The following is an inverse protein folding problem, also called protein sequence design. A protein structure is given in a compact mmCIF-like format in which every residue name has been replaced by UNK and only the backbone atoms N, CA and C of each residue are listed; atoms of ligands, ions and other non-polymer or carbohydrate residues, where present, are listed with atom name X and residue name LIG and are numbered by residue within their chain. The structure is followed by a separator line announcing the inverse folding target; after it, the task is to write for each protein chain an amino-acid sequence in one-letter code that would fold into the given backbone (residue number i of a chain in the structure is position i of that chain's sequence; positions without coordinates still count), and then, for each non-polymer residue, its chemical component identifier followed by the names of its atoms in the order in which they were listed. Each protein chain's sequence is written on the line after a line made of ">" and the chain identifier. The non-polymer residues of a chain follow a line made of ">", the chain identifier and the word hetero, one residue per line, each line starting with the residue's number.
data_IF_496108675494
#
_entry.id   IF_496108675494
#
_cell.length_a   1.000
_cell.length_b   1.000
_cell.length_c   1.000
_cell.angle_alpha   90.00
_cell.angle_beta   90.00
_cell.angle_gamma   90.00
#
_symmetry.space_group_name_H-M   'P 1'
#
loop_
_entity.id
_entity.type
_entity.pdbx_description
1 polymer ?
#
# COMPACT_ATOMS: atom_id res chain seq x y z
N UNK A 1 6.02 21.19 -14.87
CA UNK A 1 7.77 20.61 -14.74
C UNK A 1 7.54 20.39 -13.37
N UNK A 2 7.36 21.05 -12.71
CA UNK A 2 7.78 20.93 -11.07
C UNK A 2 6.52 19.79 -10.57
N UNK A 3 5.43 19.92 -10.79
CA UNK A 3 4.62 19.75 -10.13
C UNK A 3 4.31 17.76 -10.69
N UNK A 4 5.04 17.57 -12.00
CA UNK A 4 5.23 15.86 -12.81
C UNK A 4 6.36 15.17 -11.77
N UNK A 5 7.49 16.27 -11.58
CA UNK A 5 8.77 15.88 -10.86
C UNK A 5 8.67 15.77 -9.55
N UNK A 6 7.29 16.44 -8.67
CA UNK A 6 7.48 15.58 -7.38
C UNK A 6 6.16 14.76 -7.53
N UNK A 7 5.35 14.51 -7.91
CA UNK A 7 4.36 13.02 -8.37
C UNK A 7 5.40 12.19 -8.99
N UNK A 8 6.54 12.13 -9.63
CA UNK A 8 7.20 11.56 -9.62
C UNK A 8 8.32 10.82 -8.60
N UNK A 9 8.75 11.60 -7.85
CA UNK A 9 9.68 11.31 -6.60
C UNK A 9 8.61 10.69 -5.56
N UNK A 10 6.78 11.09 -5.09
CA UNK A 10 6.71 10.39 -4.42
C UNK A 10 6.16 8.92 -4.74
N UNK A 11 5.92 8.60 -5.85
CA UNK A 11 5.57 7.54 -6.60
C UNK A 11 7.46 6.38 -6.56
N UNK A 12 8.13 7.24 -6.60
CA UNK A 12 9.56 6.58 -6.52
C UNK A 12 9.65 6.10 -5.26
N UNK A 13 9.25 7.24 -4.39
CA UNK A 13 9.62 6.94 -2.90
C UNK A 13 8.81 6.18 -2.13
N UNK A 14 7.05 6.21 -2.40
CA UNK A 14 6.74 4.48 -2.17
C UNK A 14 7.11 3.42 -2.65
N UNK A 15 7.65 2.80 -4.00
CA UNK A 15 8.15 2.05 -4.51
C UNK A 15 9.13 1.86 -3.66
N UNK A 16 9.80 2.33 -3.21
CA UNK A 16 11.21 1.86 -2.54
C UNK A 16 10.67 1.50 -0.79
N UNK A 17 9.62 2.17 -0.52
CA UNK A 17 8.86 1.61 0.25
C UNK A 17 8.36 0.53 0.31
N UNK A 18 7.72 0.34 -0.53
CA UNK A 18 7.10 -1.33 -0.52
C UNK A 18 8.67 -2.43 -0.63
N UNK A 19 9.55 -2.08 -1.44
CA UNK A 19 11.08 -2.57 -1.91
C UNK A 19 11.21 -3.07 -0.38
N UNK A 20 11.71 -1.98 0.40
CA UNK A 20 12.10 -2.02 1.75
C UNK A 20 11.30 -3.32 2.90
N UNK A 21 10.02 -2.97 2.86
CA UNK A 21 8.90 -3.81 3.66
C UNK A 21 8.90 -5.41 2.67
N UNK A 22 9.15 -5.51 1.90
CA UNK A 22 8.82 -6.95 1.02
C UNK A 22 10.77 -7.88 1.60
N UNK A 23 11.79 -6.60 1.60
CA UNK A 23 12.95 -7.40 1.96
C UNK A 23 12.70 -7.87 3.45
N UNK A 24 12.21 -7.24 4.37
CA UNK A 24 11.99 -7.75 5.98
C UNK A 24 11.14 -8.84 5.69
N UNK A 25 9.90 -8.79 4.71
CA UNK A 25 9.34 -9.68 5.12
C UNK A 25 10.37 -11.39 4.44
N UNK A 26 10.97 -11.12 3.42
CA UNK A 26 11.73 -12.46 2.79
C UNK A 26 12.64 -12.98 3.83
N UNK A 27 13.06 -11.83 4.90
CA UNK A 27 14.07 -12.19 5.83
C UNK A 27 13.52 -12.84 6.43
N UNK A 28 12.30 -12.85 7.38
CA UNK A 28 11.08 -13.48 8.43
C UNK A 28 10.63 -14.79 7.90
N UNK A 29 10.07 -15.02 6.69
CA UNK A 29 9.84 -16.47 5.62
C UNK A 29 10.75 -17.32 5.65
N UNK A 30 10.78 -18.35 6.10
CA UNK A 30 11.48 -19.19 5.89
C UNK A 30 11.06 -19.90 4.61
N UNK A 31 11.48 -20.68 3.68
CA UNK A 31 11.54 -20.55 1.94
C UNK A 31 10.10 -21.23 1.52
N UNK A 32 9.52 -21.58 2.24
CA UNK A 32 8.28 -22.89 1.89
C UNK A 32 6.56 -22.29 1.71
N UNK A 33 6.32 -21.57 2.49
CA UNK A 33 4.59 -21.00 2.00
C UNK A 33 4.24 -19.47 1.29
N UNK A 34 4.07 -19.99 0.07
CA UNK A 34 3.88 -18.70 -0.93
C UNK A 34 2.89 -19.29 -1.47
N UNK A 35 1.27 -19.05 -0.98
CA UNK A 35 0.17 -18.97 -1.07
C UNK A 35 -0.31 -17.91 -2.02
N UNK A 36 -0.40 -17.94 -3.19
CA UNK A 36 -0.91 -17.32 -4.51
C UNK A 36 -2.62 -18.03 -4.91
N UNK A 37 -3.47 -17.21 -4.93
CA UNK A 37 -4.29 -17.44 -6.01
C UNK A 37 -5.86 -16.73 -5.37
N UNK A 38 -5.84 -16.16 -4.58
CA UNK A 38 -6.77 -15.09 -3.65
C UNK A 38 -6.86 -13.32 -4.65
N UNK A 39 -5.42 -12.97 -4.89
CA UNK A 39 -5.49 -11.66 -5.10
C UNK A 39 -5.90 -11.07 -6.50
N UNK A 40 -6.12 -11.82 -7.35
CA UNK A 40 -5.84 -11.48 -8.83
C UNK A 40 -7.29 -10.78 -8.81
N UNK A 41 -8.69 -11.51 -7.89
CA UNK A 41 -10.31 -10.99 -8.13
C UNK A 41 -10.06 -9.69 -7.32
N UNK A 42 -9.21 -9.30 -6.00
CA UNK A 42 -9.73 -8.04 -5.22
C UNK A 42 -8.64 -6.74 -6.02
N UNK A 43 -7.68 -7.12 -7.21
CA UNK A 43 -7.07 -6.11 -8.12
C UNK A 43 -7.91 -6.06 -9.29
N UNK A 44 -9.01 -7.15 -9.84
CA UNK A 44 -9.59 -6.57 -10.88
C UNK A 44 -10.80 -5.95 -10.03
N UNK A 45 -11.05 -5.75 -9.21
CA UNK A 45 -12.07 -5.32 -8.91
C UNK A 45 -12.38 -3.97 -8.31
N UNK A 46 -10.67 -3.52 -7.90
CA UNK A 46 -9.99 -1.72 -7.58
C UNK A 46 -10.07 -1.79 -8.83
N UNK A 47 -9.54 -2.20 -9.88
CA UNK A 47 -9.11 -1.48 -11.11
C UNK A 47 -10.82 -1.31 -12.34
N UNK A 48 -11.65 -2.05 -11.71
CA UNK A 48 -13.17 -1.82 -12.13
C UNK A 48 -13.75 -0.46 -11.35
N UNK A 49 -13.70 -0.74 -9.67
CA UNK A 49 -13.68 1.14 -9.38
C UNK A 49 -13.18 1.98 -9.68
N UNK A 50 -11.89 1.91 -9.99
CA UNK A 50 -11.00 2.95 -10.68
C UNK A 50 -11.53 3.52 -11.88
N UNK A 51 -11.92 2.61 -12.77
CA UNK A 51 -12.78 2.94 -14.18
C UNK A 51 -13.71 3.60 -14.34
N UNK A 52 -14.86 3.44 -13.00
CA UNK A 52 -15.96 3.67 -12.67
C UNK A 52 -15.83 4.91 -11.98
N UNK A 53 -14.62 5.54 -11.66
CA UNK A 53 -15.18 7.07 -11.52
C UNK A 53 -15.27 6.56 -9.59
N UNK A 54 -14.87 5.47 -8.76
CA UNK A 54 -15.00 5.19 -7.68
C UNK A 54 -13.82 5.31 -6.60
N UNK A 55 -13.10 6.48 -6.91
CA UNK A 55 -11.94 6.83 -6.69
C UNK A 55 -12.06 7.04 -5.12
N UNK A 56 -12.69 7.47 -4.53
CA UNK A 56 -12.86 7.79 -2.89
C UNK A 56 -13.34 6.53 -1.96
N UNK A 57 -14.43 5.88 -2.66
CA UNK A 57 -14.97 4.50 -2.20
C UNK A 57 -13.78 3.59 -2.08
N UNK A 58 -12.82 3.37 -3.43
CA UNK A 58 -11.97 2.21 -3.37
C UNK A 58 -11.11 2.62 -2.87
N UNK A 59 -10.55 3.90 -2.56
CA UNK A 59 -9.63 4.50 -1.27
C UNK A 59 -9.79 3.50 0.31
N UNK A 60 -10.73 3.85 0.35
CA UNK A 60 -11.92 3.33 1.53
C UNK A 60 -11.61 1.99 2.09
N UNK A 61 -12.08 1.35 0.83
CA UNK A 61 -12.26 -0.33 0.71
C UNK A 61 -10.89 -0.46 1.11
N UNK A 62 -9.51 -0.36 0.15
CA UNK A 62 -8.51 -0.60 0.54
C UNK A 62 -7.99 -0.29 1.79
N UNK A 63 -8.20 0.82 2.26
CA UNK A 63 -7.51 1.17 3.86
C UNK A 63 -8.31 0.47 4.63
N UNK A 64 -9.96 -0.20 4.84
CA UNK A 64 -10.28 -0.85 5.76
C UNK A 64 -9.45 -1.88 5.48
N UNK A 65 -9.22 -3.02 4.70
CA UNK A 65 -8.46 -4.27 4.05
C UNK A 65 -7.33 -4.47 5.12
N UNK A 66 -6.31 -3.02 4.81
CA UNK A 66 -5.18 -2.90 5.57
C UNK A 66 -5.63 -2.93 6.76
N UNK A 67 -6.03 -2.13 7.21
CA UNK A 67 -6.19 -1.71 8.56
C UNK A 67 -6.87 -3.29 9.45
N UNK A 68 -7.43 -3.51 8.84
CA UNK A 68 -8.15 -5.03 9.83
C UNK A 68 -7.32 -6.14 9.57
N UNK A 69 -6.18 -6.05 7.99
CA UNK A 69 -5.29 -7.38 8.21
C UNK A 69 -4.10 -6.66 7.09
N UNK A 70 -2.58 -6.25 7.52
CA UNK A 70 -1.83 -5.73 6.62
C UNK A 70 -1.23 -6.39 6.48
N UNK A 71 -1.51 -6.98 5.12
CA UNK A 71 -0.94 -8.24 4.71
C UNK A 71 0.33 -7.28 3.05
N UNK A 72 1.22 -8.20 2.71
CA UNK A 72 1.78 -7.79 1.59
C UNK A 72 1.08 -7.29 0.14
N UNK A 73 0.31 -8.48 -0.29
CA UNK A 73 -0.38 -8.33 -0.75
C UNK A 73 -1.15 -6.93 -0.88
N UNK A 74 -1.66 -6.53 -0.17
CA UNK A 74 -2.33 -5.16 0.15
C UNK A 74 -1.66 -3.76 -0.09
N UNK A 75 -0.22 -4.21 0.09
CA UNK A 75 0.77 -3.24 0.20
C UNK A 75 1.09 -2.98 -1.21
N UNK A 76 1.07 -4.30 -2.13
CA UNK A 76 1.27 -4.63 -2.81
C UNK A 76 0.10 -3.54 -4.14
N UNK A 77 -1.02 -3.77 -4.02
CA UNK A 77 -2.08 -3.65 -4.48
C UNK A 77 -1.99 -1.70 -4.25
N UNK A 78 -1.96 -1.46 -3.10
CA UNK A 78 -1.69 -0.29 -2.44
C UNK A 78 -0.93 0.37 -3.28
N UNK A 79 0.08 0.35 -4.00
CA UNK A 79 1.38 0.80 -4.77
C UNK A 79 0.54 0.92 -6.38
N UNK A 80 -0.10 -0.46 -6.97
CA UNK A 80 -0.66 0.09 -7.89
C UNK A 80 -1.93 0.79 -7.98
N UNK A 81 -2.58 1.02 -6.94
CA UNK A 81 -3.61 2.08 -7.27
C UNK A 81 -3.06 3.65 -6.56
N UNK A 82 -2.14 4.03 -6.18
CA UNK A 82 -1.92 5.11 -5.76
C UNK A 82 -1.27 5.33 -7.21
N UNK A 83 -0.32 4.77 -7.72
CA UNK A 83 0.34 4.83 -9.37
C UNK A 83 -1.05 5.40 -10.13
N UNK A 84 -1.93 5.00 -10.31
CA UNK A 84 -2.76 5.47 -11.01
C UNK A 84 -3.59 6.27 -10.94
N UNK A 85 -3.52 6.64 -9.39
CA UNK A 85 -4.24 7.92 -9.00
C UNK A 85 -3.27 9.07 -9.70
N UNK A 86 -1.93 9.19 -9.37
CA UNK A 86 -1.30 9.89 -9.54
C UNK A 86 -0.81 10.43 -10.85
N UNK A 87 -1.28 9.83 -12.00
CA UNK A 87 -1.22 9.82 -13.18
C UNK A 87 -2.64 10.53 -13.85
N UNK A 88 -3.80 10.97 -12.76
CA UNK A 88 -4.84 11.52 -13.02
C UNK A 88 -4.73 12.90 -12.45
N UNK A 89 -5.69 13.58 -13.58
CA UNK A 89 -5.54 15.17 -13.12
C UNK A 89 -6.04 15.45 -11.72
N UNK A 90 -5.86 16.78 -11.89
CA UNK A 90 -6.68 17.02 -10.05
C UNK A 90 -8.54 17.59 -9.98
N UNK A 91 -8.24 17.90 -11.55
CA UNK A 91 -9.97 18.28 -11.98
C UNK A 91 -10.78 16.72 -12.08
N UNK A 92 -10.00 16.09 -12.57
CA UNK A 92 -10.72 14.45 -12.66
C UNK A 92 -11.03 14.37 -11.32
N UNK A 93 -9.96 13.94 -10.08
CA UNK A 93 -10.16 13.69 -8.45
C UNK A 93 -11.32 14.05 -8.30
N UNK A 94 -11.12 15.49 -7.96
CA UNK A 94 -12.33 16.54 -7.76
C UNK A 94 -13.22 16.11 -7.64
N UNK A 95 -14.02 15.89 -9.51
CA UNK A 95 -14.91 15.49 -9.52
C UNK A 95 -15.48 13.90 -9.23
N UNK A 96 -14.38 13.08 -8.63
CA UNK A 96 -14.84 11.97 -7.75
C UNK A 96 -14.88 12.21 -6.27
N UNK A 97 -14.21 13.21 -5.73
CA UNK A 97 -14.54 13.96 -4.27
C UNK A 97 -13.35 13.04 -3.49
N UNK A 98 -12.42 13.92 -4.34
CA UNK A 98 -11.10 13.59 -4.32
C UNK A 98 -9.79 14.30 -4.30
N UNK A 99 -8.92 13.90 -3.49
CA UNK A 99 -7.62 15.48 -3.46
C UNK A 99 -6.67 14.54 -3.39
N UNK A 100 -5.41 15.17 -4.39
CA UNK A 100 -4.39 14.98 -3.58
C UNK A 100 -3.36 14.88 -2.88
N UNK A 101 -4.06 15.42 -1.86
CA UNK A 101 -3.72 15.66 -0.46
C UNK A 101 -3.93 14.47 0.70
N UNK A 102 -5.22 13.87 0.01
CA UNK A 102 -5.91 12.52 0.68
C UNK A 102 -4.94 11.85 0.55
N UNK A 103 -4.54 11.29 -1.42
CA UNK A 103 -3.23 10.02 -1.58
C UNK A 103 -2.84 10.56 -0.91
N UNK A 104 -1.95 11.52 -0.46
CA UNK A 104 -0.41 11.89 0.39
C UNK A 104 -0.67 11.28 2.10
N UNK A 105 -1.90 12.05 2.47
CA UNK A 105 -1.99 11.67 3.87
C UNK A 105 -2.32 10.09 3.96
N UNK A 106 -3.04 9.33 3.08
CA UNK A 106 -3.62 8.03 2.77
C UNK A 106 -1.97 7.23 2.58
N UNK A 107 -1.25 7.59 2.04
CA UNK A 107 0.50 6.56 1.64
C UNK A 107 1.31 7.00 2.95
N UNK A 108 0.87 7.95 3.83
CA UNK A 108 1.79 8.69 5.04
C UNK A 108 1.15 7.30 5.87
N UNK A 109 0.09 6.88 6.22
CA UNK A 109 -1.08 6.41 7.24
C UNK A 109 -0.72 5.07 6.86
N UNK A 110 -0.61 4.45 5.56
CA UNK A 110 -0.07 3.28 5.00
C UNK A 110 1.57 2.80 5.39
N UNK A 111 2.27 4.09 4.80
CA UNK A 111 3.71 3.64 5.72
C UNK A 111 3.80 3.11 7.10
N UNK A 112 2.95 4.17 8.08
CA UNK A 112 3.01 3.70 9.21
C UNK A 112 2.14 2.95 9.78
N UNK A 113 0.92 1.99 9.11
CA UNK A 113 0.66 0.60 9.44
C UNK A 113 1.54 -0.45 8.96
N UNK A 114 2.47 -0.28 8.23
CA UNK A 114 3.59 -1.48 7.90
C UNK A 114 4.82 -1.08 8.43
N UNK A 115 5.25 -0.21 9.37
CA UNK A 115 6.30 -0.12 9.80
C UNK A 115 6.01 -0.55 11.40
N UNK A 116 5.07 -0.13 12.05
CA UNK A 116 4.39 -0.71 12.96
C UNK A 116 4.34 -2.26 13.27
N UNK A 117 3.64 -3.01 12.02
CA UNK A 117 3.83 -4.20 11.86
C UNK A 117 5.16 -5.12 11.61
N UNK A 118 6.19 -4.64 11.11
CA UNK A 118 7.46 -4.97 11.20
C UNK A 118 8.49 -4.67 12.20
N UNK A 119 8.55 -3.61 13.01
CA UNK A 119 9.08 -3.09 13.62
C UNK A 119 8.30 -4.20 15.23
N UNK A 120 7.54 -4.03 15.29
CA UNK A 120 6.49 -5.17 16.29
C UNK A 120 7.15 -6.80 16.33
N UNK A 121 7.53 -7.13 15.00
CA UNK A 121 7.94 -8.89 14.38
C UNK A 121 9.14 -8.50 15.26
N UNK A 122 10.40 -7.28 15.11
CA UNK A 122 11.80 -7.72 15.41
C UNK A 122 11.60 -7.28 17.21
N UNK A 123 10.12 -6.98 17.28
CA UNK A 123 10.64 -6.97 19.09
C UNK A 123 10.02 -8.68 19.97
N UNK A 124 9.22 -9.03 19.03
CA UNK A 124 8.78 -9.56 19.32
C UNK A 124 9.70 -11.67 19.67
N UNK A 125 10.58 -11.27 18.70
CA UNK A 125 11.78 -12.59 18.32
C UNK A 125 12.97 -12.21 19.32
N UNK A 126 13.63 -11.25 19.89
CA UNK A 126 14.15 -10.98 21.13
C UNK A 126 13.72 -11.76 22.23
N UNK A 127 12.48 -11.97 22.36
CA UNK A 127 11.86 -12.69 23.89
C UNK A 127 11.94 -14.08 24.03
N UNK A 128 12.14 -14.89 22.73
CA UNK A 128 12.23 -15.78 22.65
C UNK A 128 13.47 -16.36 22.41
N UNK A 129 14.37 -15.71 22.30
CA UNK A 129 15.91 -16.16 22.43
C UNK A 129 16.73 -15.98 23.45
N UNK A 130 15.75 -15.27 24.20
CA UNK A 130 16.52 -15.38 25.81
C UNK A 130 16.20 -16.43 26.94
N UNK A 131 15.18 -17.25 26.32
CA UNK A 131 14.91 -18.19 27.05
C UNK A 131 15.29 -19.52 27.29
N UNK A 132 16.32 -19.93 26.40
CA UNK A 132 16.92 -21.24 26.04
C UNK A 132 18.37 -21.25 26.57
#
# INVERSE_FOLDING_TARGET
>A
MLKNDFLMREIESFSKFVIEIFRKEKFEIDKEQVAMIEDDYLFYHFQEMIYNGKINEAENALFETIEKNPKLEHLKLSEKFYSEVFKMSDEYLQEQNYSREEAFESLDQIKEIYQKKYNDSNRRNWKEVRND
#
